data_IF_657705290456
#
_entry.id   IF_657705290456
#
_cell.length_a   1.000
_cell.length_b   1.000
_cell.length_c   1.000
_cell.angle_alpha   90.00
_cell.angle_beta   90.00
_cell.angle_gamma   90.00
#
_symmetry.space_group_name_H-M   'P 1'
#
loop_
_entity.id
_entity.type
_entity.pdbx_description
1 polymer ?
#
# COMPACT_ATOMS: atom_id res chain seq x y z
N UNK A 1 -16.22 26.73 15.74
CA UNK A 1 -14.68 26.59 16.10
C UNK A 1 -14.44 25.16 16.84
N UNK A 2 -14.01 24.67 15.96
CA UNK A 2 -13.50 23.18 16.42
C UNK A 2 -11.73 23.06 16.40
N UNK A 3 -11.73 22.30 17.75
CA UNK A 3 -10.13 21.53 17.89
C UNK A 3 -10.29 20.57 16.63
N UNK A 4 -9.21 20.44 15.70
CA UNK A 4 -8.57 19.52 14.86
C UNK A 4 -7.77 18.90 14.27
N UNK A 5 -7.33 17.71 14.71
CA UNK A 5 -6.04 17.08 14.46
C UNK A 5 -6.56 16.81 12.46
N UNK A 6 -5.64 16.78 11.84
CA UNK A 6 -5.52 17.07 10.41
C UNK A 6 -4.37 16.03 10.37
N UNK A 7 -4.43 14.81 9.52
CA UNK A 7 -3.68 13.85 9.23
C UNK A 7 -3.45 13.74 7.33
N UNK A 8 -1.70 14.23 7.07
CA UNK A 8 -1.86 13.65 5.20
C UNK A 8 -1.00 12.79 5.69
N UNK A 9 -1.21 11.56 4.82
CA UNK A 9 -0.26 10.75 3.87
C UNK A 9 -1.03 9.93 2.92
N UNK A 10 -1.29 11.02 1.92
CA UNK A 10 -1.35 10.96 0.32
C UNK A 10 -0.30 10.90 -0.52
N UNK A 11 0.78 11.63 -0.41
CA UNK A 11 2.09 11.38 -0.67
C UNK A 11 3.24 10.58 0.03
N UNK A 12 4.34 11.01 -1.00
CA UNK A 12 5.82 10.55 0.13
C UNK A 12 5.69 11.55 1.42
N UNK A 13 5.35 12.95 2.13
CA UNK A 13 5.13 13.81 3.02
C UNK A 13 4.24 12.75 3.62
N UNK A 14 4.87 12.70 4.92
CA UNK A 14 3.81 12.61 6.03
C UNK A 14 4.06 13.46 6.95
N UNK A 15 2.45 14.29 6.82
CA UNK A 15 2.25 15.38 7.54
C UNK A 15 0.98 15.78 8.91
N UNK A 16 1.04 16.18 9.87
CA UNK A 16 0.19 16.11 10.77
C UNK A 16 0.24 17.84 11.12
N UNK A 17 -1.07 18.29 11.37
CA UNK A 17 -1.85 19.64 11.93
C UNK A 17 -2.61 19.19 13.27
N UNK A 18 -2.56 20.52 14.41
CA UNK A 18 -3.32 20.32 14.96
C UNK A 18 -3.88 22.03 14.48
N UNK A 19 -5.36 22.14 14.07
CA UNK A 19 -6.10 23.48 13.84
C UNK A 19 -6.80 24.22 15.09
N UNK A 20 -7.06 25.11 15.34
CA UNK A 20 -8.52 26.17 15.86
C UNK A 20 -8.68 26.93 15.23
N UNK A 21 -9.84 27.62 14.62
CA UNK A 21 -10.54 28.53 14.24
C UNK A 21 -9.63 29.02 12.95
N UNK A 22 -10.11 27.53 11.91
CA UNK A 22 -9.34 27.55 10.59
C UNK A 22 -8.22 27.64 10.43
N UNK A 23 -7.54 27.81 11.93
CA UNK A 23 -5.76 28.06 11.61
C UNK A 23 -5.00 27.08 12.13
N UNK A 24 -4.02 26.45 11.41
CA UNK A 24 -2.84 25.75 12.25
C UNK A 24 -2.29 26.34 13.29
N UNK A 25 -2.07 25.27 14.47
CA UNK A 25 -1.26 25.93 15.57
C UNK A 25 -0.10 25.71 15.51
N UNK A 26 0.39 24.10 15.48
CA UNK A 26 1.40 23.84 14.94
C UNK A 26 0.87 22.62 14.54
N UNK A 27 2.25 22.28 13.29
CA UNK A 27 2.16 21.25 12.46
C UNK A 27 4.01 19.96 13.11
N UNK A 28 3.78 18.89 12.03
CA UNK A 28 4.86 18.31 11.86
C UNK A 28 5.12 18.00 10.26
N UNK A 29 6.06 17.83 9.62
CA UNK A 29 6.71 17.46 8.41
C UNK A 29 7.48 16.33 8.12
N UNK A 30 7.49 15.20 7.85
CA UNK A 30 8.87 14.47 7.39
C UNK A 30 8.59 13.57 6.13
N UNK A 31 9.86 13.54 5.68
CA UNK A 31 9.89 13.26 4.49
C UNK A 31 10.98 12.12 4.04
N UNK A 32 11.03 11.09 3.80
CA UNK A 32 12.06 10.12 3.73
C UNK A 32 12.26 9.46 2.04
N UNK A 33 13.42 8.82 1.63
CA UNK A 33 13.12 8.12 0.50
C UNK A 33 11.99 6.71 0.21
N UNK A 34 12.04 6.61 1.83
CA UNK A 34 10.94 5.46 1.94
C UNK A 34 9.45 5.79 2.68
N UNK A 35 8.77 4.55 2.69
CA UNK A 35 7.38 4.65 2.96
C UNK A 35 7.65 4.47 4.49
N UNK A 36 7.86 5.75 5.32
CA UNK A 36 7.98 5.70 7.36
C UNK A 36 6.60 5.93 7.99
N UNK A 37 5.23 5.96 6.88
CA UNK A 37 3.93 6.77 7.32
C UNK A 37 4.13 5.96 8.55
N UNK A 38 3.73 4.56 8.78
CA UNK A 38 3.37 3.79 9.94
C UNK A 38 3.92 3.83 10.96
N UNK A 39 5.29 3.73 10.70
CA UNK A 39 6.33 4.04 12.13
C UNK A 39 6.23 5.76 12.73
N UNK A 40 6.05 6.66 11.83
CA UNK A 40 5.93 7.85 11.97
C UNK A 40 5.00 8.60 12.60
N UNK A 41 3.75 8.65 11.92
CA UNK A 41 2.24 9.22 12.10
C UNK A 41 1.78 9.63 13.67
N UNK A 42 1.86 8.62 14.84
CA UNK A 42 1.42 8.47 15.19
C UNK A 42 2.53 9.52 16.43
N UNK A 43 3.89 9.46 16.34
CA UNK A 43 4.90 9.91 17.41
C UNK A 43 4.58 11.59 16.50
N UNK A 44 4.20 11.76 15.00
CA UNK A 44 4.27 12.91 14.84
C UNK A 44 2.60 13.66 15.51
N UNK A 45 1.74 13.11 15.90
CA UNK A 45 0.34 12.93 16.36
C UNK A 45 0.87 13.30 17.86
N UNK A 46 1.42 12.63 18.44
CA UNK A 46 1.98 13.26 19.89
C UNK A 46 2.87 14.44 20.09
N UNK A 47 3.45 14.58 18.92
CA UNK A 47 4.20 15.79 18.94
C UNK A 47 3.56 16.94 18.89
N UNK A 48 2.68 17.15 17.94
CA UNK A 48 1.50 18.22 17.95
C UNK A 48 0.62 18.58 19.11
N UNK A 49 0.40 17.32 19.61
CA UNK A 49 -0.50 17.65 20.88
C UNK A 49 0.00 18.03 21.81
N UNK A 50 1.08 17.42 22.38
CA UNK A 50 2.34 18.02 23.06
C UNK A 50 2.61 19.75 23.05
N UNK A 51 3.01 20.13 21.74
CA UNK A 51 3.18 21.73 21.41
C UNK A 51 2.27 22.66 22.13
N UNK A 52 0.98 22.35 21.80
CA UNK A 52 -0.38 23.01 22.52
C UNK A 52 -0.90 22.64 23.80
N UNK A 53 -0.70 21.51 24.55
CA UNK A 53 -0.65 21.25 25.66
C UNK A 53 -2.24 20.41 25.83
N UNK A 54 -2.36 20.06 24.39
CA UNK A 54 -4.42 19.29 24.50
C UNK A 54 -3.95 17.64 24.82
N UNK A 55 -4.97 17.46 25.46
CA UNK A 55 -5.07 15.95 25.62
C UNK A 55 -6.45 15.79 24.56
N UNK A 56 -6.51 14.39 24.08
CA UNK A 56 -7.65 14.15 23.23
C UNK A 56 -8.48 14.45 23.29
N UNK A 57 -9.26 14.52 24.53
CA UNK A 57 -10.48 14.91 24.53
C UNK A 57 -11.05 16.01 24.50
N UNK A 58 -10.11 17.25 24.22
CA UNK A 58 -10.34 18.23 23.70
C UNK A 58 -10.17 18.30 22.76
N UNK A 59 -9.93 17.53 21.83
CA UNK A 59 -10.45 17.72 20.28
C UNK A 59 -12.27 17.37 19.93
N UNK A 60 -12.14 18.05 18.28
CA UNK A 60 -13.61 17.89 18.38
C UNK A 60 -13.95 17.04 17.03
N UNK A 61 -13.12 16.80 16.17
CA UNK A 61 -12.80 16.31 15.17
C UNK A 61 -11.64 15.55 14.71
N UNK A 62 -11.22 14.29 13.60
CA UNK A 62 -10.31 14.32 13.33
C UNK A 62 -10.35 14.67 11.69
N UNK A 63 -9.47 15.07 10.81
CA UNK A 63 -9.73 15.59 9.49
C UNK A 63 -8.30 14.62 9.02
N UNK A 64 -8.43 14.12 8.06
CA UNK A 64 -7.61 12.65 7.18
C UNK A 64 -8.11 13.13 5.72
N UNK A 65 -6.95 13.43 5.26
CA UNK A 65 -6.77 13.40 3.67
C UNK A 65 -7.42 12.60 2.84
N UNK A 66 -8.35 11.95 2.28
CA UNK A 66 -9.01 10.76 1.32
C UNK A 66 -8.30 10.54 0.10
N UNK A 67 -7.60 11.25 -0.47
CA UNK A 67 -6.91 11.16 -1.99
C UNK A 67 -6.93 12.29 -2.77
N UNK A 68 -6.94 12.61 -4.17
CA UNK A 68 -6.53 11.05 -4.59
C UNK A 68 -4.45 11.13 -4.11
N UNK A 69 -3.65 9.51 -4.27
CA UNK A 69 -2.74 9.83 -4.07
C UNK A 69 -2.05 8.32 -3.79
N UNK A 70 -0.85 8.02 -2.95
CA UNK A 70 -0.39 6.62 -2.46
C UNK A 70 -1.37 5.57 -2.27
N UNK A 71 -1.44 4.64 -2.82
CA UNK A 71 -2.36 3.18 -2.54
C UNK A 71 -2.33 3.56 -0.74
N UNK A 72 -0.96 2.87 -1.14
CA UNK A 72 -0.62 2.67 0.68
C UNK A 72 -0.38 3.50 1.82
N UNK A 73 -0.50 4.75 0.93
CA UNK A 73 -0.06 5.87 2.45
C UNK A 73 -1.34 6.34 2.51
N UNK A 74 -2.59 7.04 1.66
CA UNK A 74 -3.78 7.11 2.14
C UNK A 74 -5.12 5.65 3.38
N UNK A 75 -4.30 4.37 3.05
CA UNK A 75 -4.88 3.43 3.76
C UNK A 75 -4.44 3.55 5.06
N UNK A 76 -3.03 3.45 5.30
CA UNK A 76 -2.26 3.90 6.66
C UNK A 76 -3.09 5.85 7.03
N UNK A 77 -2.97 6.53 6.60
CA UNK A 77 -3.67 7.56 7.40
C UNK A 77 -5.24 7.86 7.32
N UNK A 78 -5.56 6.70 6.75
CA UNK A 78 -7.51 6.61 7.21
C UNK A 78 -7.55 5.64 8.22
N UNK A 79 -6.87 4.45 8.16
CA UNK A 79 -6.87 3.59 8.94
C UNK A 79 -6.46 4.26 10.30
N UNK A 80 -5.37 4.78 10.94
CA UNK A 80 -5.07 5.71 11.97
C UNK A 80 -6.15 6.77 12.24
N UNK A 81 -6.61 7.44 11.35
CA UNK A 81 -7.82 8.33 11.79
C UNK A 81 -9.11 7.56 12.10
N UNK A 82 -9.46 6.40 11.45
CA UNK A 82 -10.60 5.83 11.91
C UNK A 82 -10.30 5.09 13.01
N UNK A 83 -9.00 4.71 13.55
CA UNK A 83 -8.76 4.22 14.99
C UNK A 83 -8.79 5.29 15.94
N UNK A 84 -8.15 6.39 15.76
CA UNK A 84 -8.04 7.29 16.68
C UNK A 84 -9.66 8.10 16.82
N UNK A 85 -10.39 8.01 15.82
CA UNK A 85 -12.35 8.73 15.68
C UNK A 85 -13.08 7.79 16.62
N UNK A 86 -13.11 6.55 16.58
CA UNK A 86 -13.50 5.04 17.45
C UNK A 86 -12.82 5.54 18.73
N UNK A 87 -11.38 5.40 18.88
CA UNK A 87 -11.30 5.36 20.26
C UNK A 87 -11.34 6.44 20.88
N UNK A 88 -10.94 7.91 20.72
CA UNK A 88 -11.76 8.98 21.45
C UNK A 88 -13.34 9.68 20.88
N UNK A 89 -14.06 8.95 20.40
CA UNK A 89 -14.98 9.16 19.95
C UNK A 89 -15.56 10.26 19.37
N UNK A 90 -14.81 10.70 18.28
CA UNK A 90 -14.74 12.08 17.60
C UNK A 90 -15.17 11.71 15.90
N UNK A 91 -15.72 12.61 15.35
CA UNK A 91 -16.30 12.39 14.22
C UNK A 91 -15.14 12.77 13.10
N UNK A 92 -15.27 12.00 11.87
CA UNK A 92 -14.48 11.86 10.87
C UNK A 92 -14.55 12.65 9.99
N UNK A 93 -13.33 13.63 9.37
CA UNK A 93 -13.55 14.45 8.31
C UNK A 93 -12.45 14.35 7.13
N UNK A 94 -13.08 14.01 5.74
CA UNK A 94 -12.70 13.94 4.55
C UNK A 94 -12.04 14.64 3.92
N UNK A 95 -10.32 15.19 3.67
CA UNK A 95 -10.39 16.03 2.70
C UNK A 95 -9.50 15.75 1.57
N UNK A 96 -9.48 16.87 0.51
CA UNK A 96 -8.88 16.37 -0.56
C UNK A 96 -7.40 16.76 -0.84
N UNK A 97 -6.79 15.52 -1.38
CA UNK A 97 -5.40 16.04 -1.52
C UNK A 97 -4.52 17.24 -2.52
N UNK A 98 -5.34 17.20 -3.56
CA UNK A 98 -5.16 18.77 -4.59
C UNK A 98 -5.50 19.69 -4.27
N UNK A 99 -6.79 20.07 -3.43
CA UNK A 99 -6.71 21.16 -2.35
C UNK A 99 -6.23 21.53 -1.57
N UNK A 100 -5.75 20.81 -0.38
CA UNK A 100 -4.69 20.99 0.03
C UNK A 100 -3.38 21.52 -0.66
N UNK A 101 -2.84 21.28 -1.76
CA UNK A 101 -1.71 21.63 -2.79
C UNK A 101 -2.63 23.31 -3.34
N UNK A 102 -3.66 23.18 -3.80
CA UNK A 102 -4.06 24.64 -4.13
C UNK A 102 -4.19 25.73 -2.41
N UNK A 103 -4.62 25.38 -1.49
CA UNK A 103 -4.58 25.90 -0.62
C UNK A 103 -3.00 26.82 -0.13
N UNK A 104 -1.86 25.16 -0.24
CA UNK A 104 -0.41 25.89 -0.14
C UNK A 104 0.30 26.41 -1.45
N UNK A 105 -0.38 26.32 -2.44
CA UNK A 105 0.05 27.23 -3.51
C UNK A 105 -0.45 28.74 -2.97
N UNK A 106 -2.04 28.91 -2.54
CA UNK A 106 -2.37 30.55 -2.04
C UNK A 106 -1.16 30.79 -1.20
N UNK A 107 -0.70 30.27 -0.17
CA UNK A 107 -0.09 30.35 1.05
C UNK A 107 1.24 30.82 0.70
N UNK A 108 1.61 30.39 -0.70
CA UNK A 108 2.92 30.66 -1.37
C UNK A 108 2.69 31.87 -1.57
N UNK A 109 2.08 31.87 -3.09
CA UNK A 109 1.79 32.83 -3.69
C UNK A 109 0.03 33.62 -3.65
N UNK A 110 0.05 34.95 -2.61
CA UNK A 110 -0.97 35.48 -2.62
C UNK A 110 -1.86 35.76 -3.74
N UNK A 111 -1.01 35.80 -5.03
CA UNK A 111 -1.66 36.34 -6.68
C UNK A 111 -2.97 36.11 -6.81
N UNK A 112 -3.89 36.68 -7.25
CA UNK A 112 -5.09 35.99 -7.95
C UNK A 112 -4.80 35.60 -9.07
N UNK A 113 -5.11 34.11 -8.99
CA UNK A 113 -4.90 33.23 -10.04
C UNK A 113 -5.34 31.76 -9.67
N UNK A 114 -5.86 31.18 -11.03
CA UNK A 114 -6.22 29.63 -10.95
C UNK A 114 -4.76 28.84 -10.48
N UNK A 115 -5.56 27.21 -9.60
CA UNK A 115 -4.33 26.37 -8.94
C UNK A 115 -4.87 25.09 -9.34
N UNK A 116 -3.97 24.18 -9.98
CA UNK A 116 -3.94 23.57 -10.27
C UNK A 116 -2.75 22.76 -9.02
N UNK A 117 -3.92 21.55 -8.50
CA UNK A 117 -3.08 20.61 -7.84
C UNK A 117 -3.08 19.59 -8.70
N UNK A 118 -1.33 18.98 -8.52
CA UNK A 118 -1.04 17.99 -9.43
C UNK A 118 -0.27 16.58 -8.75
N UNK A 119 -0.99 15.82 -8.34
CA UNK A 119 -0.12 14.50 -7.69
C UNK A 119 0.28 13.45 -9.02
N UNK A 120 1.86 13.60 -8.72
CA UNK A 120 1.90 11.99 -9.66
C UNK A 120 1.62 10.71 -9.85
N UNK A 121 0.47 9.99 -10.51
CA UNK A 121 -0.61 8.80 -10.44
C UNK A 121 0.33 7.63 -11.27
N UNK A 122 2.12 7.79 -11.62
CA UNK A 122 2.60 7.28 -12.18
C UNK A 122 2.87 7.23 -13.78
N UNK A 123 3.99 6.44 -14.56
CA UNK A 123 3.38 5.75 -15.82
C UNK A 123 2.87 6.64 -16.56
N UNK A 124 3.34 8.11 -16.46
CA UNK A 124 2.99 9.66 -17.65
C UNK A 124 2.23 9.95 -16.73
N UNK A 125 1.39 9.33 -16.34
CA UNK A 125 -0.13 10.19 -15.47
C UNK A 125 -0.13 11.04 -14.79
N UNK A 126 -0.85 12.21 -14.29
CA UNK A 126 -1.28 12.59 -12.93
C UNK A 126 -2.46 12.71 -12.67
N UNK A 127 -2.72 12.81 -11.53
CA UNK A 127 -4.15 13.43 -10.92
C UNK A 127 -4.14 14.51 -10.60
N UNK A 128 -4.76 15.69 -11.53
CA UNK A 128 -5.40 16.81 -11.35
C UNK A 128 -6.62 17.52 -11.42
N UNK A 129 -6.43 18.50 -10.26
CA UNK A 129 -8.15 19.25 -10.05
C UNK A 129 -7.74 20.30 -10.43
N UNK A 130 -8.67 21.41 -10.80
CA UNK A 130 -8.87 23.35 -10.71
C UNK A 130 -9.12 23.57 -9.85
N UNK A 131 -8.88 24.50 -9.29
CA UNK A 131 -9.52 25.80 -8.23
C UNK A 131 -9.09 26.97 -8.69
N UNK A 132 -10.23 27.62 -8.50
CA UNK A 132 -10.55 28.85 -8.31
C UNK A 132 -9.42 29.66 -7.60
N UNK A 133 -8.99 30.88 -7.31
CA UNK A 133 -8.31 31.93 -6.74
C UNK A 133 -8.88 31.68 -5.22
N UNK A 134 -10.75 31.45 -5.01
CA UNK A 134 -10.89 31.55 -3.48
C UNK A 134 -11.11 29.64 -3.17
N UNK A 135 -10.58 29.29 -3.67
CA UNK A 135 -10.29 27.77 -3.63
C UNK A 135 -11.60 26.71 -3.70
N UNK A 136 -12.67 27.17 -4.61
CA UNK A 136 -13.47 26.52 -5.22
C UNK A 136 -12.79 25.55 -6.29
N UNK A 137 -13.32 24.20 -6.27
CA UNK A 137 -13.28 23.41 -7.05
C UNK A 137 -13.83 23.67 -8.50
N UNK A 138 -13.30 23.95 -9.71
CA UNK A 138 -13.98 24.04 -10.63
C UNK A 138 -13.68 22.95 -12.20
N UNK A 139 -12.69 22.52 -11.85
CA UNK A 139 -12.73 21.17 -12.04
C UNK A 139 -12.24 19.77 -11.00
N UNK A 140 -12.94 18.72 -10.99
CA UNK A 140 -12.74 17.59 -10.45
C UNK A 140 -11.72 16.93 -10.68
N UNK A 141 -10.85 16.49 -9.58
CA UNK A 141 -10.05 15.41 -9.70
C UNK A 141 -9.91 14.18 -11.04
N UNK A 142 -9.41 14.45 -11.98
CA UNK A 142 -9.43 13.54 -13.34
C UNK A 142 -7.87 12.79 -13.14
N UNK A 143 -7.70 11.94 -13.69
CA UNK A 143 -6.09 10.90 -13.98
C UNK A 143 -6.13 11.41 -15.91
N UNK A 144 -4.81 12.70 -15.73
CA UNK A 144 -4.75 13.04 -17.12
C UNK A 144 -3.15 12.17 -17.71
N UNK A 145 -3.49 11.61 -18.79
CA UNK A 145 -2.34 11.09 -19.33
C UNK A 145 -1.66 11.93 -19.66
N UNK A 146 -0.32 12.46 -19.59
CA UNK A 146 1.11 13.56 -19.72
C UNK A 146 1.82 13.23 -21.19
N UNK A 147 1.03 12.27 -21.84
CA UNK A 147 2.08 12.67 -23.28
C UNK A 147 1.82 13.56 -24.09
N UNK A 148 0.52 14.10 -24.01
CA UNK A 148 0.70 15.60 -24.87
C UNK A 148 0.10 16.82 -23.73
N UNK A 149 0.41 18.40 -23.87
CA UNK A 149 -0.42 19.05 -23.72
C UNK A 149 -1.91 18.99 -23.48
N UNK A 150 -2.81 18.65 -22.05
CA UNK A 150 -3.93 18.68 -22.40
C UNK A 150 -4.80 20.41 -22.63
N UNK A 151 -5.61 20.06 -23.96
CA UNK A 151 -5.99 21.19 -24.27
C UNK A 151 -6.99 22.19 -23.32
N UNK A 152 -7.37 21.85 -22.34
CA UNK A 152 -8.20 22.23 -21.38
C UNK A 152 -7.50 23.28 -20.36
N UNK A 153 -6.28 23.02 -20.25
CA UNK A 153 -4.89 24.17 -19.38
C UNK A 153 -4.35 24.88 -20.54
N UNK A 154 -5.14 25.90 -21.13
CA UNK A 154 -4.75 26.96 -21.91
C UNK A 154 -4.38 28.74 -21.34
N UNK A 155 -4.21 28.86 -20.34
CA UNK A 155 -4.29 30.01 -19.69
C UNK A 155 -3.11 30.24 -18.25
N UNK A 156 -2.96 31.54 -17.98
CA UNK A 156 -2.59 31.73 -16.77
C UNK A 156 -2.67 30.71 -15.33
N UNK A 157 -1.82 30.60 -14.50
CA UNK A 157 -2.04 29.15 -13.40
C UNK A 157 -0.56 28.97 -12.76
N UNK A 158 -1.21 28.81 -10.97
CA UNK A 158 -0.05 28.21 -10.61
C UNK A 158 -0.13 26.93 -10.57
N UNK A 159 0.97 25.73 -11.14
CA UNK A 159 1.10 24.17 -10.94
C UNK A 159 1.47 23.62 -9.99
N UNK A 160 0.89 23.19 -8.78
CA UNK A 160 1.39 22.62 -8.11
C UNK A 160 1.67 21.23 -7.22
N UNK A 161 2.62 20.67 -7.03
CA UNK A 161 2.71 19.42 -6.69
C UNK A 161 3.80 18.20 -7.28
N UNK A 162 4.23 17.40 -7.16
CA UNK A 162 4.95 16.66 -7.65
C UNK A 162 4.33 16.18 -9.06
N UNK A 163 3.36 15.93 -9.14
CA UNK A 163 2.98 15.84 -10.87
C UNK A 163 3.41 17.42 -11.31
N UNK A 164 2.96 18.43 -11.05
CA UNK A 164 3.73 19.24 -11.97
C UNK A 164 4.42 19.43 -12.57
N UNK A 165 5.63 19.60 -11.41
CA UNK A 165 7.05 18.91 -11.93
C UNK A 165 6.97 18.09 -12.95
N UNK A 166 6.76 17.20 -12.87
CA UNK A 166 7.06 16.11 -13.88
C UNK A 166 6.37 16.34 -15.02
N UNK A 167 5.28 17.34 -15.08
CA UNK A 167 4.44 17.95 -16.35
C UNK A 167 5.08 19.32 -16.93
N UNK A 168 6.35 19.69 -16.63
CA UNK A 168 6.48 21.14 -16.22
C UNK A 168 7.27 21.54 -17.74
N UNK A 169 7.92 20.48 -18.58
CA UNK A 169 8.49 20.86 -19.49
C UNK A 169 7.06 20.67 -20.73
N UNK A 170 6.46 19.96 -20.55
CA UNK A 170 4.95 19.98 -21.42
C UNK A 170 3.81 20.70 -21.09
N UNK A 171 3.80 21.20 -20.21
CA UNK A 171 2.73 22.29 -19.71
C UNK A 171 3.26 23.62 -19.97
N UNK A 172 4.52 24.18 -20.00
CA UNK A 172 5.25 25.31 -20.43
C UNK A 172 4.43 26.27 -21.10
N UNK A 173 4.38 27.54 -20.53
CA UNK A 173 3.69 28.35 -21.23
C UNK A 173 3.72 29.90 -20.61
N UNK A 174 3.44 30.69 -21.35
CA UNK A 174 3.22 32.39 -20.46
C UNK A 174 2.75 32.44 -19.01
N UNK A 175 3.06 32.98 -18.26
CA UNK A 175 2.08 33.20 -16.96
C UNK A 175 2.09 31.83 -16.57
N UNK A 176 2.57 30.91 -16.34
CA UNK A 176 2.09 29.74 -15.43
C UNK A 176 3.61 29.28 -14.80
N UNK A 177 3.47 29.08 -13.76
CA UNK A 177 4.56 28.80 -12.28
C UNK A 177 4.63 27.44 -11.94
N UNK A 178 5.31 26.52 -11.93
CA UNK A 178 5.52 25.04 -11.86
C UNK A 178 6.25 24.90 -10.40
N UNK A 179 5.56 24.86 -9.11
CA UNK A 179 5.99 24.64 -7.48
C UNK A 179 6.24 23.17 -7.15
N UNK A 180 6.93 22.49 -6.92
CA UNK A 180 7.41 21.33 -6.35
C UNK A 180 6.88 21.14 -4.71
N UNK A 181 5.59 20.97 -4.76
CA UNK A 181 5.29 20.73 -3.53
C UNK A 181 4.47 19.24 -3.65
N UNK A 182 4.08 18.99 -1.63
CA UNK A 182 3.67 17.66 -0.85
C UNK A 182 2.32 18.16 -0.22
N UNK A 183 1.09 17.64 -0.38
CA UNK A 183 0.14 18.30 0.42
C UNK A 183 0.28 18.25 1.65
N UNK A 184 -0.03 18.86 2.39
CA UNK A 184 0.15 19.73 3.87
C UNK A 184 -0.82 19.56 4.90
N UNK A 185 -0.44 18.85 6.44
CA UNK A 185 -2.20 18.91 7.02
C UNK A 185 -2.62 20.51 7.12
N UNK A 186 -1.41 20.87 7.32
CA UNK A 186 -1.83 22.54 7.64
C UNK A 186 -2.52 23.37 6.98
N UNK A 187 -2.46 22.93 5.81
CA UNK A 187 -2.91 23.67 4.82
C UNK A 187 -4.42 23.58 4.61
N UNK A 188 -5.00 22.04 5.18
CA UNK A 188 -6.83 21.89 5.33
C UNK A 188 -7.01 22.26 6.52
N UNK A 189 -6.36 23.02 6.96
CA UNK A 189 -7.26 23.78 8.72
C UNK A 189 -8.28 24.97 8.34
N UNK A 190 -8.38 25.48 6.99
CA UNK A 190 -10.05 25.75 6.72
C UNK A 190 -10.86 25.05 6.44
N UNK A 191 -10.83 24.46 5.13
CA UNK A 191 -11.39 23.47 5.04
C UNK A 191 -11.81 22.27 6.00
N UNK A 192 -11.07 21.96 6.93
CA UNK A 192 -11.88 20.86 7.60
C UNK A 192 -12.66 21.82 9.12
N UNK A 193 -12.34 23.14 9.61
CA UNK A 193 -13.42 23.69 9.89
C UNK A 193 -14.65 24.29 9.41
N UNK A 194 -14.63 24.43 8.19
CA UNK A 194 -15.79 24.53 7.38
C UNK A 194 -16.61 23.18 7.44
N UNK A 195 -16.22 22.08 6.65
CA UNK A 195 -16.72 20.75 7.05
C UNK A 195 -17.41 20.45 8.53
N UNK A 196 -16.34 20.63 9.44
CA UNK A 196 -16.92 20.63 10.89
C UNK A 196 -17.89 21.62 10.83
N UNK A 197 -18.06 23.19 10.65
CA UNK A 197 -19.30 23.84 10.55
C UNK A 197 -20.36 23.38 10.06
N UNK A 198 -20.18 23.18 9.36
CA UNK A 198 -21.66 22.53 8.08
C UNK A 198 -21.95 20.52 7.87
N UNK A 199 -21.17 20.50 9.78
CA UNK A 199 -21.37 18.71 10.06
C UNK A 199 -21.55 17.80 8.77
N UNK A 200 -20.13 18.11 8.00
CA UNK A 200 -20.31 17.41 7.05
C UNK A 200 -18.81 16.00 7.51
N UNK A 201 -19.30 14.92 7.89
CA UNK A 201 -18.45 13.89 8.39
C UNK A 201 -18.85 13.00 7.95
N UNK A 202 -18.04 11.72 7.65
CA UNK A 202 -18.12 10.67 7.01
C UNK A 202 -18.02 9.31 7.99
N UNK A 203 -19.07 8.60 7.70
CA UNK A 203 -19.19 7.46 8.53
C UNK A 203 -18.32 6.51 8.45
N UNK A 204 -18.00 6.07 10.13
CA UNK A 204 -16.42 5.54 10.07
C UNK A 204 -16.57 4.42 9.43
N UNK A 205 -17.97 3.52 9.41
CA UNK A 205 -17.85 2.00 9.16
C UNK A 205 -18.02 1.84 7.57
N UNK A 206 -18.28 3.22 6.91
CA UNK A 206 -17.95 2.58 5.64
C UNK A 206 -17.22 3.14 4.79
N UNK A 207 -16.37 4.66 5.22
CA UNK A 207 -15.51 5.14 4.80
C UNK A 207 -14.23 4.47 4.13
N UNK A 208 -14.07 4.43 3.12
CA UNK A 208 -12.81 4.58 2.52
C UNK A 208 -12.41 5.69 1.79
N UNK A 209 -10.76 5.43 1.21
CA UNK A 209 -10.16 6.56 0.44
C UNK A 209 -10.17 6.55 -1.15
N UNK A 210 -10.50 7.63 -1.51
CA UNK A 210 -11.19 7.98 -2.67
C UNK A 210 -9.96 7.31 -4.00
N UNK A 211 -10.33 6.04 -4.38
CA UNK A 211 -9.25 5.50 -5.34
C UNK A 211 -9.66 5.82 -6.53
N UNK A 212 -9.15 6.75 -6.97
CA UNK A 212 -9.45 6.96 -8.73
C UNK A 212 -8.79 6.23 -9.42
N UNK A 213 -8.09 5.90 -9.45
CA UNK A 213 -7.69 4.74 -9.99
C UNK A 213 -7.46 3.32 -9.48
N UNK A 214 -7.86 2.01 -9.89
CA UNK A 214 -7.89 0.77 -9.32
C UNK A 214 -6.20 0.64 -9.32
N UNK A 215 -5.61 0.34 -8.18
CA UNK A 215 -4.58 0.13 -7.92
C UNK A 215 -3.52 -1.39 -8.50
N UNK A 216 -2.44 -1.10 -9.59
CA UNK A 216 -1.75 -1.46 -10.19
C UNK A 216 -0.23 -1.74 -9.29
N UNK A 217 0.28 -3.69 -9.17
CA UNK A 217 1.66 -3.49 -8.97
C UNK A 217 2.44 -2.89 -9.75
N UNK A 218 3.14 -2.42 -8.84
CA UNK A 218 4.24 -2.34 -9.59
C UNK A 218 5.83 -3.83 -9.72
N UNK A 219 6.86 -3.33 -10.65
CA UNK A 219 7.82 -4.35 -10.55
C UNK A 219 8.52 -4.61 -8.97
N UNK A 220 8.83 -6.02 -8.34
CA UNK A 220 9.90 -5.67 -7.86
C UNK A 220 11.21 -4.85 -7.62
N UNK A 221 11.22 -4.25 -6.87
CA UNK A 221 12.83 -3.35 -6.48
C UNK A 221 13.50 -4.42 -6.01
N UNK A 222 14.79 -4.34 -6.95
CA UNK A 222 15.95 -5.40 -6.81
C UNK A 222 16.84 -4.87 -5.75
N UNK A 223 16.76 -4.92 -5.08
CA UNK A 223 17.27 -4.52 -3.30
C UNK A 223 19.22 -5.00 -3.11
N UNK A 224 19.43 -5.97 -4.37
CA UNK A 224 20.82 -6.12 -4.08
C UNK A 224 21.71 -6.33 -5.69
N UNK A 225 20.94 -4.92 -6.42
CA UNK A 225 21.38 -4.45 -7.54
C UNK A 225 22.41 -5.64 -8.59
N UNK A 226 21.35 -6.56 -8.74
CA UNK A 226 21.78 -7.82 -9.74
C UNK A 226 21.92 -7.11 -10.91
N UNK A 227 20.65 -6.37 -11.21
CA UNK A 227 20.07 -6.03 -12.53
C UNK A 227 21.26 -5.01 -13.30
N UNK A 228 21.89 -4.40 -12.62
CA UNK A 228 22.87 -3.67 -13.37
C UNK A 228 24.00 -4.00 -13.92
N UNK A 229 24.34 -5.26 -12.85
CA UNK A 229 26.02 -5.76 -13.63
C UNK A 229 25.39 -6.63 -14.60
N UNK A 230 24.10 -6.51 -15.56
CA UNK A 230 23.94 -7.57 -16.54
C UNK A 230 24.63 -6.94 -17.86
N UNK A 231 24.59 -5.11 -17.85
CA UNK A 231 24.96 -4.54 -18.85
C UNK A 231 26.85 -4.84 -19.15
N UNK A 232 27.36 -5.44 -18.20
CA UNK A 232 28.78 -5.44 -18.59
C UNK A 232 28.75 -6.76 -18.92
N UNK A 233 28.07 -8.07 -18.89
CA UNK A 233 28.13 -9.19 -19.26
C UNK A 233 27.65 -9.04 -20.87
N UNK A 234 27.21 -7.77 -21.37
CA UNK A 234 26.74 -7.65 -22.66
C UNK A 234 27.86 -8.26 -24.07
N UNK A 235 29.15 -7.29 -23.48
CA UNK A 235 29.76 -7.64 -24.93
C UNK A 235 30.64 -9.01 -24.48
N UNK A 236 30.00 -9.79 -23.46
CA UNK A 236 30.83 -11.37 -23.25
C UNK A 236 29.42 -12.26 -23.86
N UNK A 237 28.76 -12.38 -24.35
CA UNK A 237 27.27 -12.74 -24.74
C UNK A 237 27.59 -13.19 -26.24
N UNK A 238 28.01 -11.75 -27.54
CA UNK A 238 27.68 -11.77 -28.69
C UNK A 238 29.18 -13.29 -28.91
N UNK A 239 30.17 -13.16 -28.23
CA UNK A 239 31.03 -13.98 -28.90
C UNK A 239 31.03 -15.44 -28.80
N UNK A 240 29.79 -15.80 -27.75
CA UNK A 240 29.65 -17.39 -27.57
C UNK A 240 27.83 -17.96 -28.24
N UNK A 241 27.21 -17.30 -29.34
CA UNK A 241 26.05 -17.80 -29.72
C UNK A 241 26.03 -18.25 -31.25
N UNK A 242 26.95 -18.44 -31.66
CA UNK A 242 27.08 -19.46 -33.33
C UNK A 242 26.77 -20.81 -32.75
N UNK A 243 26.23 -21.30 -31.85
CA UNK A 243 25.91 -22.47 -31.42
C UNK A 243 24.65 -23.40 -30.72
N UNK A 244 24.02 -23.40 -31.86
CA UNK A 244 22.75 -24.55 -31.15
C UNK A 244 21.42 -23.82 -30.66
N UNK A 245 20.55 -24.35 -31.60
CA UNK A 245 19.01 -23.77 -31.80
C UNK A 245 18.53 -24.82 -30.81
N UNK A 246 17.08 -24.39 -30.53
CA UNK A 246 16.13 -25.36 -30.01
C UNK A 246 16.02 -26.22 -28.52
N UNK A 247 15.51 -25.67 -27.67
CA UNK A 247 14.37 -26.26 -27.00
C UNK A 247 13.68 -24.94 -26.00
N UNK A 248 12.98 -25.00 -25.64
CA UNK A 248 11.75 -24.35 -24.58
C UNK A 248 12.36 -23.66 -23.44
N UNK A 249 11.81 -22.43 -23.18
CA UNK A 249 11.74 -21.96 -21.73
C UNK A 249 10.29 -22.47 -21.26
N UNK A 250 10.59 -23.11 -20.22
CA UNK A 250 9.81 -23.25 -19.64
C UNK A 250 9.15 -22.50 -18.24
N UNK A 251 8.05 -22.23 -18.46
CA UNK A 251 7.02 -21.16 -17.95
C UNK A 251 6.85 -21.83 -16.69
N UNK A 252 7.92 -21.41 -14.95
CA UNK A 252 7.34 -22.27 -14.09
C UNK A 252 6.34 -21.31 -13.14
N UNK A 253 4.98 -22.40 -13.33
CA UNK A 253 4.10 -21.75 -12.49
C UNK A 253 3.64 -23.10 -11.63
N UNK A 254 3.44 -23.43 -10.15
CA UNK A 254 2.71 -24.03 -9.91
C UNK A 254 1.28 -24.27 -10.16
N UNK A 255 0.47 -25.47 -10.66
CA UNK A 255 -0.65 -25.69 -11.03
C UNK A 255 -1.64 -24.95 -9.81
N UNK A 256 -2.37 -23.50 -10.24
CA UNK A 256 -3.39 -22.89 -9.57
C UNK A 256 -4.27 -23.67 -9.08
N UNK A 257 -4.61 -24.73 -8.13
CA UNK A 257 -5.52 -25.68 -7.84
C UNK A 257 -6.51 -24.48 -6.39
N UNK A 258 -7.58 -23.99 -7.24
CA UNK A 258 -8.50 -23.01 -6.11
C UNK A 258 -8.71 -23.89 -4.89
N UNK A 259 -8.21 -23.93 -3.46
CA UNK A 259 -8.86 -24.02 -2.26
C UNK A 259 -9.82 -22.82 -1.65
N UNK A 260 -10.61 -23.59 -1.26
CA UNK A 260 -11.98 -22.90 -0.01
C UNK A 260 -12.65 -23.67 0.53
N UNK A 261 -12.22 -24.34 1.91
CA UNK A 261 -13.29 -25.49 2.84
C UNK A 261 -13.07 -25.25 4.01
N UNK A 262 -13.69 -25.83 4.85
CA UNK A 262 -13.60 -25.86 6.29
C UNK A 262 -13.33 -27.02 6.80
N UNK A 263 -12.81 -26.68 8.12
CA UNK A 263 -12.67 -28.31 9.05
C UNK A 263 -13.27 -27.53 10.27
N UNK A 264 -13.87 -28.68 10.99
CA UNK A 264 -13.80 -28.55 12.54
C UNK A 264 -12.93 -29.54 13.55
N UNK A 265 -12.37 -28.96 14.17
CA UNK A 265 -11.40 -29.08 14.79
C UNK A 265 -11.88 -29.99 16.04
N UNK A 266 -13.18 -30.13 15.92
CA UNK A 266 -13.65 -31.21 17.18
C UNK A 266 -14.13 -32.57 16.45
N UNK A 267 -14.06 -32.90 15.11
CA UNK A 267 -13.88 -34.01 14.45
C UNK A 267 -12.56 -34.81 14.59
N UNK A 268 -13.07 -36.26 15.02
CA UNK A 268 -11.72 -37.29 15.31
C UNK A 268 -10.95 -36.73 14.47
N UNK A 269 -10.96 -36.82 12.96
CA UNK A 269 -9.99 -36.96 11.55
C UNK A 269 -9.05 -35.87 11.97
N UNK A 270 -9.42 -34.95 12.78
CA UNK A 270 -8.77 -33.26 12.94
C UNK A 270 -7.91 -33.34 14.28
N UNK A 271 -8.12 -34.35 15.07
CA UNK A 271 -8.08 -34.06 16.67
C UNK A 271 -6.70 -33.55 16.53
N UNK A 272 -5.76 -34.38 15.64
CA UNK A 272 -4.38 -33.60 16.06
C UNK A 272 -3.98 -32.36 15.94
N UNK A 273 -4.62 -31.62 15.16
CA UNK A 273 -4.56 -30.41 14.91
C UNK A 273 -5.05 -29.70 16.43
N UNK A 274 -5.53 -29.94 17.04
CA UNK A 274 -5.92 -29.71 18.32
C UNK A 274 -4.48 -28.99 19.08
N UNK A 275 -3.00 -29.92 19.08
CA UNK A 275 -1.67 -29.90 20.02
C UNK A 275 -1.22 -28.67 18.63
N UNK A 276 -0.61 -27.70 19.19
CA UNK A 276 0.55 -27.02 18.61
C UNK A 276 1.92 -27.73 18.31
N UNK A 277 2.60 -27.78 17.02
CA UNK A 277 3.74 -28.51 16.75
C UNK A 277 3.01 -29.87 15.96
N UNK A 278 1.80 -29.89 15.61
CA UNK A 278 0.98 -31.40 15.15
C UNK A 278 1.23 -31.06 13.33
N UNK A 279 0.74 -31.75 12.58
CA UNK A 279 0.77 -31.55 11.31
C UNK A 279 -0.57 -32.59 10.57
N UNK A 280 -1.28 -32.18 9.92
CA UNK A 280 -1.85 -33.52 8.96
C UNK A 280 -1.74 -32.94 7.52
N UNK A 281 -2.21 -34.44 6.84
CA UNK A 281 -2.09 -34.28 5.43
C UNK A 281 -3.64 -34.35 5.11
N UNK A 282 -4.39 -33.14 4.54
CA UNK A 282 -5.44 -33.51 3.76
C UNK A 282 -5.39 -33.30 1.80
N UNK A 283 -6.57 -34.52 1.38
CA UNK A 283 -6.81 -33.82 -0.22
C UNK A 283 -6.91 -32.25 -0.46
N UNK A 284 -6.80 -31.44 -1.52
CA UNK A 284 -6.82 -30.50 -2.16
C UNK A 284 -5.12 -29.98 -2.79
N UNK A 285 -5.73 -28.67 -3.31
CA UNK A 285 -4.48 -27.99 -3.59
C UNK A 285 -3.89 -28.70 -4.83
N UNK A 286 -2.41 -28.60 -5.35
CA UNK A 286 -2.14 -29.26 -6.47
C UNK A 286 -1.70 -30.58 -6.05
N UNK A 287 -0.88 -30.67 -4.80
CA UNK A 287 -0.31 -32.10 -4.64
C UNK A 287 -0.47 -32.74 -3.09
N UNK A 288 -2.08 -32.25 -2.48
CA UNK A 288 -2.00 -32.17 -1.16
C UNK A 288 -2.27 -31.25 -0.22
N UNK A 289 -2.40 -30.90 0.92
CA UNK A 289 -1.98 -29.92 1.91
C UNK A 289 -1.25 -30.12 3.11
N UNK A 290 -0.31 -29.61 3.14
CA UNK A 290 0.07 -29.70 4.90
C UNK A 290 -0.83 -28.86 5.90
N UNK A 291 -1.51 -29.12 6.77
CA UNK A 291 -2.13 -28.17 7.68
C UNK A 291 -1.58 -28.25 8.91
N UNK A 292 -0.44 -27.48 9.36
CA UNK A 292 0.44 -27.09 10.99
C UNK A 292 -0.34 -26.57 11.80
N UNK A 293 -0.52 -26.99 13.08
CA UNK A 293 -0.87 -25.85 14.37
C UNK A 293 0.61 -25.50 14.75
N UNK A 294 0.29 -23.94 14.26
CA UNK A 294 1.92 -23.25 15.55
C UNK A 294 1.99 -22.77 16.15
N UNK A 295 0.59 -22.27 16.22
CA UNK A 295 -0.07 -21.98 17.92
C UNK A 295 -1.51 -22.06 18.12
N UNK A 296 -1.66 -22.01 19.49
CA UNK A 296 -3.17 -21.85 20.02
C UNK A 296 -4.01 -21.42 18.84
N UNK A 297 -3.81 -20.40 18.16
CA UNK A 297 -4.61 -19.75 17.27
C UNK A 297 -4.42 -19.48 15.59
N UNK A 298 -3.26 -19.78 15.55
CA UNK A 298 -2.52 -19.84 14.08
C UNK A 298 -2.25 -21.24 13.72
N UNK A 299 -2.58 -21.13 12.39
CA UNK A 299 -2.54 -22.40 11.05
C UNK A 299 -1.69 -22.09 10.03
N UNK A 300 -0.49 -22.77 10.01
CA UNK A 300 0.16 -22.96 8.76
C UNK A 300 -0.30 -23.79 7.66
N UNK A 301 -0.67 -23.38 6.04
CA UNK A 301 -1.04 -24.95 5.35
C UNK A 301 -0.41 -24.33 4.19
N UNK A 302 0.19 -25.50 3.27
CA UNK A 302 1.27 -25.50 2.47
C UNK A 302 0.66 -26.31 1.52
N UNK A 303 1.00 -25.95 0.40
CA UNK A 303 0.51 -27.03 -1.10
C UNK A 303 1.85 -28.20 -0.59
N UNK A 304 1.55 -29.32 -0.96
CA UNK A 304 2.42 -29.91 -1.04
C UNK A 304 3.34 -30.54 -2.51
N UNK A 305 3.22 -29.38 -3.56
CA UNK A 305 4.10 -29.86 -4.70
C UNK A 305 5.15 -28.48 -4.49
N UNK A 306 6.30 -29.74 -4.90
CA UNK A 306 7.77 -29.29 -4.45
C UNK A 306 8.23 -28.13 -5.57
N UNK A 307 8.59 -26.95 -5.29
CA UNK A 307 8.99 -25.85 -6.33
C UNK A 307 9.81 -25.92 -7.16
N UNK A 308 10.73 -26.63 -6.87
CA UNK A 308 12.20 -27.00 -7.87
C UNK A 308 12.00 -27.31 -9.16
N UNK A 309 11.52 -28.90 -9.58
CA UNK A 309 10.97 -29.05 -10.86
C UNK A 309 9.54 -29.29 -10.78
N UNK A 310 8.78 -28.22 -11.32
CA UNK A 310 7.03 -28.02 -11.05
C UNK A 310 6.55 -29.53 -12.08
N UNK A 311 7.21 -29.44 -13.70
CA UNK A 311 6.89 -30.32 -14.56
C UNK A 311 7.03 -31.62 -13.80
N UNK A 312 7.84 -32.18 -13.54
CA UNK A 312 8.47 -33.76 -12.45
C UNK A 312 6.90 -33.98 -11.74
N UNK A 313 6.42 -32.96 -10.93
CA UNK A 313 5.08 -32.99 -10.37
C UNK A 313 5.66 -33.56 -9.17
N UNK A 314 6.80 -33.28 -8.41
CA UNK A 314 6.88 -34.06 -7.01
C UNK A 314 6.15 -33.95 -5.91
N UNK A 315 5.81 -34.72 -5.11
CA UNK A 315 5.50 -33.82 -3.40
C UNK A 315 6.53 -33.95 -2.76
N UNK A 316 5.85 -33.50 -1.61
CA UNK A 316 6.76 -33.03 -0.77
C UNK A 316 5.94 -33.81 0.99
N UNK A 317 6.67 -34.76 1.56
CA UNK A 317 6.94 -35.39 2.71
C UNK A 317 7.52 -34.73 4.30
N UNK A 318 6.56 -34.76 4.61
CA UNK A 318 6.71 -34.29 6.16
C UNK A 318 7.50 -35.08 7.32
N UNK A 319 8.85 -34.77 7.16
CA UNK A 319 10.17 -35.53 8.01
C UNK A 319 9.20 -35.90 9.71
N UNK A 320 10.62 -36.78 10.09
CA UNK A 320 10.16 -37.38 11.73
C UNK A 320 10.38 -36.37 12.87
N UNK A 321 10.78 -35.07 12.49
CA UNK A 321 10.59 -33.92 13.21
C UNK A 321 9.70 -33.21 13.26
N UNK A 322 8.77 -33.41 12.63
CA UNK A 322 7.43 -32.36 12.10
C UNK A 322 7.78 -30.98 11.81
N UNK A 323 8.60 -30.18 11.27
CA UNK A 323 9.07 -29.08 10.93
C UNK A 323 9.76 -29.02 9.77
N UNK A 324 10.46 -30.05 8.43
CA UNK A 324 10.93 -29.98 7.99
C UNK A 324 10.70 -31.04 6.64
N UNK A 325 9.93 -30.58 5.37
CA UNK A 325 9.39 -30.99 4.44
C UNK A 325 10.42 -31.68 3.56
N UNK A 326 10.47 -32.59 2.60
CA UNK A 326 11.38 -33.03 1.76
C UNK A 326 10.72 -33.20 0.81
N UNK A 327 10.80 -33.43 -0.68
CA UNK A 327 10.49 -34.04 -1.53
C UNK A 327 11.51 -35.39 -2.03
N UNK A 328 10.69 -36.43 -3.28
CA UNK A 328 11.10 -37.41 -2.73
C UNK A 328 12.58 -37.63 -3.25
N UNK A 329 13.05 -38.80 -3.08
CA UNK A 329 14.94 -39.32 -3.60
C UNK A 329 14.63 -39.24 -5.19
N UNK A 330 14.10 -39.51 -6.07
CA UNK A 330 14.03 -39.81 -7.31
C UNK A 330 13.74 -38.34 -8.37
N UNK A 331 13.32 -36.70 -6.79
CA UNK A 331 13.32 -35.47 -7.24
C UNK A 331 14.36 -34.53 -7.51
N UNK A 332 14.62 -33.83 -6.11
CA UNK A 332 15.42 -32.99 -6.09
C UNK A 332 16.41 -33.12 -4.55
N UNK A 333 15.29 -34.11 -3.70
CA UNK A 333 15.82 -33.79 -2.51
C UNK A 333 16.34 -32.49 -1.89
N UNK A 334 15.62 -31.30 -2.26
CA UNK A 334 15.33 -30.44 -1.37
C UNK A 334 14.48 -30.39 -0.26
N UNK A 335 14.80 -29.28 0.99
CA UNK A 335 14.09 -29.37 2.08
C UNK A 335 13.59 -28.04 2.64
N UNK A 336 12.12 -28.35 3.07
CA UNK A 336 11.54 -26.65 3.10
C UNK A 336 10.94 -26.70 4.42
N UNK A 337 10.89 -25.39 5.08
CA UNK A 337 10.35 -25.50 6.85
C UNK A 337 8.89 -25.75 7.03
N UNK A 338 8.20 -26.41 7.62
CA UNK A 338 6.88 -26.50 7.60
C UNK A 338 6.25 -25.11 8.42
N UNK A 339 6.93 -24.00 8.90
CA UNK A 339 6.72 -23.05 9.49
C UNK A 339 5.79 -21.72 7.95
N UNK A 340 7.03 -21.85 7.36
CA UNK A 340 6.33 -21.00 6.07
C UNK A 340 6.38 -21.59 4.40
N UNK A 341 7.27 -22.37 4.53
CA UNK A 341 7.17 -23.09 3.10
C UNK A 341 8.69 -22.44 2.63
N UNK A 342 9.74 -22.10 3.61
CA UNK A 342 11.25 -21.58 2.83
C UNK A 342 11.81 -22.56 2.77
N UNK A 343 12.44 -22.30 1.65
CA UNK A 343 13.68 -23.55 1.44
C UNK A 343 14.74 -23.50 2.25
N UNK A 344 15.20 -24.85 2.92
CA UNK A 344 16.10 -25.25 3.98
C UNK A 344 17.16 -25.36 3.31
N UNK A 345 17.07 -26.56 2.23
CA UNK A 345 18.65 -27.14 1.38
C UNK A 345 18.07 -27.68 0.54
N UNK A 346 18.69 -27.96 -0.36
CA UNK A 346 18.77 -28.58 -1.93
C UNK A 346 18.55 -27.03 -3.10
N UNK A 347 18.52 -27.42 -4.40
CA UNK A 347 18.68 -26.53 -5.28
C UNK A 347 17.23 -25.82 -5.98
N UNK A 348 16.02 -26.49 -4.90
CA UNK A 348 15.24 -25.71 -5.09
C UNK A 348 15.20 -24.23 -4.37
N UNK A 349 14.86 -23.22 -5.41
CA UNK A 349 15.06 -21.44 -4.73
C UNK A 349 13.95 -21.06 -4.70
N UNK A 350 12.59 -21.28 -4.45
CA UNK A 350 10.82 -20.86 -4.39
C UNK A 350 10.69 -21.86 -3.18
N UNK A 351 9.87 -20.74 -2.25
CA UNK A 351 9.33 -21.31 -1.13
C UNK A 351 7.84 -21.71 -1.61
N UNK A 352 7.55 -23.37 -0.64
CA UNK A 352 5.96 -23.72 -1.08
C UNK A 352 5.23 -23.07 -0.76
N UNK A 353 3.85 -23.18 -2.17
CA UNK A 353 2.71 -21.95 -1.93
C UNK A 353 1.93 -22.35 -0.69
N UNK A 354 1.78 -20.94 -0.15
CA UNK A 354 1.04 -21.04 1.51
C UNK A 354 -0.60 -20.34 1.32
N UNK A 355 -1.33 -21.23 1.70
CA UNK A 355 -3.25 -21.21 2.05
C UNK A 355 -3.22 -20.17 2.79
N UNK A 356 -3.92 -19.36 3.04
CA UNK A 356 -5.09 -18.26 4.07
C UNK A 356 -5.81 -18.95 4.68
N UNK A 357 -5.48 -18.59 5.99
CA UNK A 357 -6.32 -19.76 6.98
C UNK A 357 -7.30 -18.33 7.89
N UNK A 358 -8.21 -18.94 8.72
CA UNK A 358 -8.79 -17.75 9.21
C UNK A 358 -9.94 -18.86 10.57
N UNK A 359 -9.39 -19.10 12.02
CA UNK A 359 -10.24 -19.28 12.50
C UNK A 359 -10.93 -19.18 13.65
N UNK A 360 -12.33 -19.44 13.21
CA UNK A 360 -13.40 -19.13 14.38
C UNK A 360 -13.99 -20.31 15.31
N UNK A 361 -13.87 -20.17 16.37
CA UNK A 361 -14.20 -21.41 17.33
C UNK A 361 -13.14 -22.28 17.08
N UNK A 362 -13.94 -23.65 16.61
CA UNK A 362 -13.42 -24.69 16.08
C UNK A 362 -13.27 -24.71 14.80
N UNK A 363 -13.91 -23.72 13.98
CA UNK A 363 -14.25 -23.85 12.04
C UNK A 363 -12.59 -22.87 11.92
N UNK A 364 -11.99 -23.95 11.55
CA UNK A 364 -10.80 -23.48 10.44
C UNK A 364 -11.16 -23.41 9.09
N UNK A 365 -11.15 -22.37 8.56
CA UNK A 365 -11.15 -22.07 7.52
C UNK A 365 -9.86 -21.93 6.43
N UNK A 366 -9.81 -22.49 5.38
CA UNK A 366 -8.81 -22.45 4.39
C UNK A 366 -9.47 -21.92 3.04
N UNK A 367 -8.46 -21.25 2.25
CA UNK A 367 -8.19 -20.22 1.23
C UNK A 367 -7.55 -19.77 0.65
N UNK A 368 -7.11 -19.74 -0.87
CA UNK A 368 -6.07 -18.97 -1.78
C UNK A 368 -6.18 -17.60 -0.83
#
# INVERSE_FOLDING_TARGET
MARILLIDTSTKQCSVAVAQDGRALTWREERTEGYVHAERLMPLIEEVLNDVAWEHQSLQAIAVTGGPGSFTGLRIGVATAKGLCQGWNLPLIALDSTALLAAQGKRMDPTPQPRIGMIDARRMEVYAATYSDDGICIQEVEPVEVDEAPDHWTGPGQFIGDGAVKCKELLAGADRTFEDAWPLARDGAQMAEQAFTEGQFEDLGSYEPNYVKAFKAGEPKDPLGLRSSLKMWWFAWVFMLFSCASCGEQSQFIPYVPVNFQIDLNLPAYNTLNFPGEAIALPGGSKGLYIYRFTLDEFVVLDRHATFDIPLGCQVTLEADNVTLRDDSDCSESEWLMLDGTVMNGPATLPLHRYRTSLNGSILSIFN
#
